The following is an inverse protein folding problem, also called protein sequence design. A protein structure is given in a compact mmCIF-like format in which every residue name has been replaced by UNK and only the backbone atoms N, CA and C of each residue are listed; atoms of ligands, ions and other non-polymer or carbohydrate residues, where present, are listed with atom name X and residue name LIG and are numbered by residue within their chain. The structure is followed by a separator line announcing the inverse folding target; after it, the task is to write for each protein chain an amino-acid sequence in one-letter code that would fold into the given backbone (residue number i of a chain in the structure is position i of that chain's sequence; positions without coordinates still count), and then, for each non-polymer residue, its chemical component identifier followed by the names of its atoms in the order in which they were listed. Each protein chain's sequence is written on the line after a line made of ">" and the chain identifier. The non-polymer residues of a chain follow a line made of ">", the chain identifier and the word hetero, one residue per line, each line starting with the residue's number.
data_IF_483485399745
#
_entry.id   IF_483485399745
#
_cell.length_a   1.000
_cell.length_b   1.000
_cell.length_c   1.000
_cell.angle_alpha   90.00
_cell.angle_beta   90.00
_cell.angle_gamma   90.00
#
_symmetry.space_group_name_H-M   'P 1'
#
loop_
_entity.id
_entity.type
_entity.pdbx_description
1 polymer ?
#
# COMPACT_ATOMS: atom_id res chain seq x y z
N UNK A 1 12.31 27.02 4.68
CA UNK A 1 11.29 25.82 4.57
C UNK A 1 11.75 24.57 4.98
N UNK A 2 11.02 24.08 5.84
CA UNK A 2 11.61 23.23 7.04
C UNK A 2 11.72 21.81 6.14
N UNK A 3 13.38 21.01 5.81
CA UNK A 3 13.37 20.23 5.40
C UNK A 3 12.77 19.29 4.82
N UNK A 4 12.38 19.59 3.59
CA UNK A 4 12.06 18.78 2.64
C UNK A 4 10.44 18.57 3.00
N UNK A 5 9.54 19.17 3.79
CA UNK A 5 8.23 19.14 3.41
C UNK A 5 7.85 20.22 2.53
N UNK A 6 6.77 19.87 1.63
CA UNK A 6 5.91 20.49 0.77
C UNK A 6 4.80 21.46 1.31
N UNK A 7 3.99 20.31 1.62
CA UNK A 7 2.44 20.88 2.02
C UNK A 7 2.24 19.39 2.94
N UNK A 8 1.44 20.37 4.38
CA UNK A 8 0.90 19.55 5.59
C UNK A 8 -0.29 19.60 5.07
N UNK A 9 -1.63 18.71 5.29
CA UNK A 9 -3.02 18.96 5.44
C UNK A 9 -3.58 18.17 6.16
N UNK A 10 -4.86 18.38 7.07
CA UNK A 10 -5.50 17.10 7.66
C UNK A 10 -6.46 16.97 6.83
N UNK A 11 -6.61 15.73 6.95
CA UNK A 11 -7.65 15.46 6.14
C UNK A 11 -9.00 14.81 6.55
N UNK A 12 -10.17 15.25 6.49
CA UNK A 12 -11.45 15.26 7.49
C UNK A 12 -12.60 13.79 6.10
N UNK A 13 -11.75 12.32 6.83
CA UNK A 13 -12.75 11.48 6.17
C UNK A 13 -13.88 10.85 6.65
N UNK A 14 -14.75 10.96 6.37
CA UNK A 14 -16.13 10.77 6.94
C UNK A 14 -16.23 9.37 7.91
N UNK A 15 -14.94 8.47 7.67
CA UNK A 15 -14.83 7.58 8.31
C UNK A 15 -14.25 7.70 9.64
N UNK A 16 -13.28 9.28 9.87
CA UNK A 16 -12.93 9.42 11.18
C UNK A 16 -14.17 9.90 11.96
N UNK A 17 -14.91 10.87 11.38
CA UNK A 17 -16.19 11.27 11.55
C UNK A 17 -17.20 10.41 12.52
N UNK A 18 -17.57 9.49 11.74
CA UNK A 18 -18.52 8.29 12.33
C UNK A 18 -17.87 7.88 13.29
N UNK A 19 -16.74 7.24 13.34
CA UNK A 19 -15.95 6.48 14.67
C UNK A 19 -15.07 7.42 15.36
N UNK A 20 -15.57 8.66 15.35
CA UNK A 20 -14.60 9.21 16.52
C UNK A 20 -12.92 9.38 16.63
N UNK A 21 -12.51 8.95 15.34
CA UNK A 21 -10.99 8.72 15.13
C UNK A 21 -10.19 9.85 15.31
N UNK A 22 -9.14 10.00 15.55
CA UNK A 22 -8.17 11.23 15.30
C UNK A 22 -8.09 11.16 13.72
N UNK A 23 -8.19 12.91 13.46
CA UNK A 23 -7.99 13.01 11.82
C UNK A 23 -6.77 12.58 11.05
N UNK A 24 -6.64 12.26 10.03
CA UNK A 24 -5.60 11.48 8.83
C UNK A 24 -4.83 13.01 8.77
N UNK A 25 -3.72 12.61 8.85
CA UNK A 25 -2.40 14.16 8.13
C UNK A 25 -1.76 13.57 7.08
N UNK A 26 -1.83 14.35 5.97
CA UNK A 26 -1.64 13.87 4.86
C UNK A 26 -0.35 14.81 4.71
N UNK A 27 1.11 14.48 4.18
CA UNK A 27 2.09 15.35 4.26
C UNK A 27 2.52 15.05 2.47
N UNK A 28 3.04 16.16 1.86
CA UNK A 28 3.58 15.96 0.50
C UNK A 28 5.12 16.27 0.76
N UNK A 29 5.83 15.43 0.62
CA UNK A 29 7.58 15.52 0.47
C UNK A 29 8.11 16.61 -0.82
N UNK A 30 8.71 17.18 -0.89
CA UNK A 30 9.36 17.47 -1.48
C UNK A 30 10.32 16.24 -2.62
N UNK A 31 11.51 15.54 -2.00
CA UNK A 31 11.58 14.80 -2.56
C UNK A 31 11.19 13.32 -1.81
N UNK A 32 11.03 12.66 -2.81
CA UNK A 32 10.53 11.31 -2.99
C UNK A 32 11.98 10.33 -2.66
N UNK A 33 12.63 10.96 -1.92
CA UNK A 33 14.09 9.93 -0.98
C UNK A 33 13.72 10.12 0.44
N UNK A 34 13.17 11.25 1.13
CA UNK A 34 12.95 11.28 2.65
C UNK A 34 11.49 10.31 2.67
N UNK A 35 10.28 10.38 1.63
CA UNK A 35 9.24 9.23 1.99
C UNK A 35 9.31 7.98 1.85
N UNK A 36 10.55 7.52 1.46
CA UNK A 36 11.09 5.89 1.30
C UNK A 36 11.67 5.38 2.37
N UNK A 37 12.64 7.06 2.80
CA UNK A 37 13.15 6.45 4.63
C UNK A 37 12.06 6.47 5.66
N UNK A 38 11.58 7.58 5.62
CA UNK A 38 10.42 7.18 6.29
C UNK A 38 9.65 5.89 6.19
N UNK A 39 8.81 5.53 5.66
CA UNK A 39 8.16 4.36 5.18
C UNK A 39 9.07 3.14 5.67
N UNK A 40 10.75 3.03 5.24
CA UNK A 40 11.83 2.06 6.06
C UNK A 40 11.77 1.84 7.42
N UNK A 41 12.06 2.76 7.87
CA UNK A 41 11.85 3.32 9.43
C UNK A 41 11.00 2.79 10.28
N UNK A 42 9.63 3.65 9.34
CA UNK A 42 8.03 2.80 10.07
C UNK A 42 7.86 1.50 9.79
N UNK A 43 8.54 0.52 9.49
CA UNK A 43 8.48 -0.73 9.01
C UNK A 43 9.14 -1.71 10.02
N UNK A 44 10.93 -1.05 10.65
CA UNK A 44 11.87 -1.78 11.34
C UNK A 44 11.37 -1.62 12.97
N UNK A 45 10.87 0.48 13.01
CA UNK A 45 10.56 0.30 14.25
C UNK A 45 9.12 1.13 14.49
N UNK A 46 8.13 0.98 15.32
CA UNK A 46 7.00 1.45 16.19
C UNK A 46 7.25 2.72 16.21
N UNK A 47 6.82 3.48 15.70
CA UNK A 47 6.46 5.19 15.61
C UNK A 47 6.07 5.65 16.87
N UNK A 48 6.33 6.80 18.02
CA UNK A 48 5.74 6.77 18.94
C UNK A 48 6.03 8.40 19.29
N UNK A 49 4.82 8.84 19.59
CA UNK A 49 4.89 10.41 19.79
C UNK A 49 3.79 10.70 21.03
N UNK A 50 4.67 11.33 22.19
CA UNK A 50 3.57 11.23 23.19
C UNK A 50 3.16 10.30 23.89
N UNK A 51 3.77 9.33 23.92
CA UNK A 51 3.52 7.88 24.41
C UNK A 51 2.73 7.11 23.27
N UNK A 52 2.08 7.87 22.73
CA UNK A 52 1.02 7.31 21.57
C UNK A 52 1.48 6.34 20.48
N UNK A 53 1.51 5.42 19.89
CA UNK A 53 1.81 4.67 18.92
C UNK A 53 0.82 5.49 17.58
N UNK A 54 1.92 5.84 16.75
CA UNK A 54 1.47 6.11 15.14
C UNK A 54 1.68 5.81 14.03
N UNK A 55 0.71 5.41 12.89
CA UNK A 55 0.84 4.56 12.11
C UNK A 55 0.91 5.08 10.96
N UNK A 56 1.92 5.20 9.99
CA UNK A 56 2.63 5.55 8.66
C UNK A 56 1.91 4.66 7.63
N UNK A 57 0.80 5.49 6.50
CA UNK A 57 0.52 4.81 5.31
C UNK A 57 0.50 5.73 4.52
N UNK A 58 1.57 4.85 3.16
CA UNK A 58 1.29 5.50 1.75
C UNK A 58 0.35 6.30 1.52
N UNK A 59 -0.16 7.25 1.19
CA UNK A 59 -1.15 7.92 0.37
C UNK A 59 -1.55 6.81 -1.25
N UNK A 60 -2.52 6.25 -1.51
CA UNK A 60 -2.90 5.45 -2.53
C UNK A 60 -3.73 6.17 -3.40
N UNK A 61 -4.34 7.06 -4.63
CA UNK A 61 -5.20 7.36 -5.41
C UNK A 61 -6.36 6.44 -5.05
N UNK A 62 -7.67 7.20 -4.99
CA UNK A 62 -8.39 6.17 -5.17
C UNK A 62 -9.24 5.44 -6.06
N UNK A 63 -8.66 6.27 -7.03
CA UNK A 63 -8.80 5.21 -8.68
C UNK A 63 -7.82 3.96 -8.56
N UNK A 64 -6.79 4.32 -8.34
CA UNK A 64 -5.42 2.92 -8.05
C UNK A 64 -6.37 1.92 -7.18
N UNK A 65 -7.10 2.22 -5.78
CA UNK A 65 -7.69 1.25 -4.79
C UNK A 65 -8.82 0.54 -5.32
N UNK A 66 -9.25 1.43 -6.05
CA UNK A 66 -10.47 0.72 -7.10
C UNK A 66 -10.39 -0.36 -8.00
N UNK A 67 -9.47 -0.46 -8.96
CA UNK A 67 -8.49 -1.31 -9.99
C UNK A 67 -7.82 -2.40 -9.30
N UNK A 68 -6.82 -2.17 -8.00
CA UNK A 68 -6.45 -2.96 -6.97
C UNK A 68 -7.70 -3.92 -6.12
N UNK A 69 -8.90 -3.34 -6.25
CA UNK A 69 -9.57 -4.14 -6.23
C UNK A 69 -10.47 -5.75 -6.59
N UNK A 70 -10.06 -5.50 -7.95
CA UNK A 70 -10.63 -6.14 -9.03
C UNK A 70 -9.57 -7.55 -8.58
N UNK A 71 -8.24 -7.31 -8.58
CA UNK A 71 -7.02 -8.55 -8.27
C UNK A 71 -7.28 -8.88 -6.45
N UNK A 72 -8.43 -8.47 -5.76
CA UNK A 72 -8.78 -9.16 -4.57
C UNK A 72 -8.60 -10.74 -4.18
N UNK A 73 -8.86 -11.79 -5.38
CA UNK A 73 -9.05 -12.94 -5.45
C UNK A 73 -7.63 -13.16 -5.65
N UNK A 74 -6.88 -12.98 -6.35
CA UNK A 74 -5.28 -13.31 -6.63
C UNK A 74 -4.73 -12.93 -5.00
N UNK A 75 -5.14 -11.73 -4.74
CA UNK A 75 -3.85 -11.29 -3.62
C UNK A 75 -4.42 -12.28 -2.18
N UNK A 76 -5.86 -12.58 -1.86
CA UNK A 76 -6.34 -13.21 -0.71
C UNK A 76 -5.54 -14.88 -0.95
N UNK A 77 -5.13 -15.24 -2.35
CA UNK A 77 -4.87 -16.92 -2.66
C UNK A 77 -3.22 -16.46 -1.72
N UNK A 78 -2.56 -15.32 -2.93
CA UNK A 78 -1.22 -15.27 -2.32
C UNK A 78 -0.85 -15.21 -1.07
N UNK A 79 -1.79 -14.35 -0.26
CA UNK A 79 -1.88 -14.39 1.61
C UNK A 79 -1.90 -15.71 2.14
N UNK A 80 -2.90 -16.54 1.42
CA UNK A 80 -3.07 -17.39 2.25
C UNK A 80 -1.96 -18.55 2.26
N UNK A 81 -1.02 -18.33 1.14
CA UNK A 81 -0.07 -19.38 0.85
C UNK A 81 1.49 -18.65 1.74
N UNK A 82 1.06 -17.82 2.11
CA UNK A 82 2.10 -16.88 2.53
C UNK A 82 3.47 -16.23 1.41
N UNK A 83 2.81 -16.18 0.32
CA UNK A 83 3.74 -15.41 -0.62
C UNK A 83 3.88 -13.91 -0.74
N UNK A 84 4.67 -13.15 -0.39
CA UNK A 84 5.26 -11.78 -0.54
C UNK A 84 4.98 -11.45 -1.89
N UNK A 85 3.92 -10.40 -2.47
CA UNK A 85 4.03 -9.23 -3.26
C UNK A 85 4.21 -8.19 -3.49
N UNK A 86 4.31 -7.35 -4.44
CA UNK A 86 4.83 -6.23 -4.81
C UNK A 86 3.46 -5.56 -6.25
N UNK A 87 2.53 -4.57 -5.61
CA UNK A 87 1.95 -4.32 -6.16
C UNK A 87 2.70 -3.18 -7.53
N UNK A 88 2.33 -3.19 -8.71
CA UNK A 88 2.81 -1.97 -9.69
C UNK A 88 1.88 -0.76 -9.90
N UNK A 89 2.49 -0.12 -10.39
CA UNK A 89 1.67 1.17 -10.55
C UNK A 89 1.61 1.39 -11.74
N UNK A 90 -0.43 2.03 -12.43
CA UNK A 90 -0.96 1.52 -12.27
C UNK A 90 -1.72 0.51 -11.15
N UNK A 91 -1.35 -1.11 -12.64
CA UNK A 91 -2.04 -1.67 -12.34
C UNK A 91 -0.96 -3.07 -12.29
N UNK A 92 -1.33 -4.09 -12.00
CA UNK A 92 -0.48 -5.62 -11.94
C UNK A 92 0.31 -5.79 -10.76
N UNK A 93 0.39 -6.83 -10.39
CA UNK A 93 1.32 -7.14 -9.45
C UNK A 93 2.26 -8.30 -9.74
N UNK A 94 3.38 -8.46 -8.65
CA UNK A 94 4.59 -8.63 -8.98
C UNK A 94 5.04 -9.62 -7.41
N UNK A 95 5.37 -10.75 -7.71
CA UNK A 95 5.35 -11.54 -6.65
C UNK A 95 6.72 -13.17 -7.44
N UNK A 96 7.36 -13.81 -6.43
CA UNK A 96 8.00 -15.23 -6.87
C UNK A 96 7.06 -16.07 -6.01
N UNK A 97 6.97 -16.91 -7.47
CA UNK A 97 6.46 -18.46 -7.14
C UNK A 97 6.87 -19.50 -7.66
N UNK A 98 7.05 -20.78 -6.90
CA UNK A 98 8.17 -21.68 -7.26
C UNK A 98 9.42 -21.18 -7.58
N UNK A 99 10.17 -20.54 -7.49
CA UNK A 99 11.50 -19.59 -7.76
C UNK A 99 11.55 -18.53 -8.97
N UNK A 100 10.56 -18.67 -9.82
CA UNK A 100 10.19 -18.02 -10.58
C UNK A 100 9.64 -16.24 -10.07
N UNK A 101 10.12 -15.61 -11.09
CA UNK A 101 9.21 -14.25 -10.79
C UNK A 101 8.42 -13.62 -11.97
N UNK A 102 6.94 -13.83 -10.83
CA UNK A 102 5.77 -13.84 -11.96
C UNK A 102 5.22 -12.18 -12.00
N UNK A 103 5.10 -11.85 -13.13
CA UNK A 103 4.45 -10.13 -13.43
C UNK A 103 3.56 -10.50 -14.29
N UNK A 104 2.46 -9.84 -13.36
CA UNK A 104 0.70 -10.17 -14.05
C UNK A 104 0.20 -8.48 -13.95
N UNK A 105 0.57 -7.86 -15.39
CA UNK A 105 0.14 -6.69 -15.92
C UNK A 105 -1.24 -6.80 -15.92
N UNK A 106 -2.26 -7.94 -16.29
CA UNK A 106 -3.48 -7.80 -16.33
C UNK A 106 -4.79 -8.20 -15.62
N UNK A 107 -5.92 -7.91 -15.59
CA UNK A 107 -6.98 -8.90 -15.33
C UNK A 107 -6.81 -10.48 -15.49
N UNK A 108 -7.06 -10.49 -16.39
CA UNK A 108 -6.99 -11.94 -17.54
C UNK A 108 -5.79 -12.84 -17.30
N UNK A 109 -4.58 -12.14 -17.16
CA UNK A 109 -3.53 -12.83 -16.75
C UNK A 109 -3.61 -13.18 -15.43
N UNK A 110 -4.27 -12.71 -14.76
CA UNK A 110 -4.50 -12.59 -13.02
C UNK A 110 -5.24 -14.30 -13.20
N UNK A 111 -6.45 -14.03 -13.84
CA UNK A 111 -7.11 -15.37 -13.84
C UNK A 111 -6.61 -16.68 -14.28
N UNK A 112 -6.17 -16.36 -15.38
CA UNK A 112 -5.69 -17.60 -16.12
C UNK A 112 -4.02 -18.03 -15.20
N UNK A 113 -3.42 -17.19 -14.31
CA UNK A 113 -2.56 -17.46 -13.40
C UNK A 113 -3.29 -18.72 -12.05
N UNK A 114 -4.36 -18.09 -11.49
CA UNK A 114 -5.18 -19.25 -10.75
C UNK A 114 -5.86 -20.03 -11.25
N UNK A 115 -6.08 -20.38 -12.07
CA UNK A 115 -6.64 -21.46 -12.86
C UNK A 115 -5.98 -22.77 -12.96
N UNK A 116 -4.49 -21.84 -13.84
CA UNK A 116 -3.06 -22.80 -13.55
C UNK A 116 -2.47 -23.48 -12.22
N UNK A 117 -2.45 -22.61 -11.50
CA UNK A 117 -1.70 -23.02 -10.31
C UNK A 117 -2.45 -22.63 -8.95
N UNK A 118 -3.51 -22.87 -8.92
CA UNK A 118 -4.00 -22.52 -7.68
C UNK A 118 -5.92 -23.48 -7.47
N UNK A 119 -5.46 -24.35 -8.53
CA UNK A 119 -6.84 -25.71 -8.61
C UNK A 119 -6.41 -26.17 -7.81
#
# INVERSE_FOLDING_TARGET
>A
MKDGMDETFHVYTRYAMRNKLPREVHIRFTKKIIKTQILQVTRDKTLKYKEKEITVLKQIPRRIRDIRREYSFLTKELLKRGINYRWLIPEGLLFTWQELRHRIDTLDKAELFVMEYFR
#
